data_IF_176910803100
#
_entry.id   IF_176910803100
#
_cell.length_a   1.000
_cell.length_b   1.000
_cell.length_c   1.000
_cell.angle_alpha   90.00
_cell.angle_beta   90.00
_cell.angle_gamma   90.00
#
_symmetry.space_group_name_H-M   'P 1'
#
loop_
_entity.id
_entity.type
_entity.pdbx_description
1 polymer ?
#
# COMPACT_ATOMS: atom_id res chain seq x y z
N UNK A 1 11.77 -27.40 -13.06
CA UNK A 1 12.38 -25.77 -13.07
C UNK A 1 11.30 -24.85 -13.30
N UNK A 2 10.20 -25.75 -14.26
CA UNK A 2 8.93 -24.74 -14.38
C UNK A 2 7.89 -24.75 -13.10
N UNK A 3 7.51 -25.57 -12.35
CA UNK A 3 6.73 -25.86 -11.13
C UNK A 3 7.09 -24.59 -10.31
N UNK A 4 8.75 -24.56 -10.13
CA UNK A 4 9.13 -23.54 -9.33
C UNK A 4 8.51 -22.05 -10.15
N UNK A 5 8.81 -21.89 -11.10
CA UNK A 5 8.04 -20.70 -12.01
C UNK A 5 6.62 -20.26 -11.30
N UNK A 6 6.00 -22.01 -11.26
CA UNK A 6 4.17 -21.39 -11.43
C UNK A 6 3.58 -20.92 -9.93
N UNK A 7 4.32 -21.83 -9.11
CA UNK A 7 4.27 -21.49 -7.45
C UNK A 7 4.40 -19.81 -7.23
N UNK A 8 6.22 -19.67 -7.38
CA UNK A 8 6.53 -18.31 -7.05
C UNK A 8 5.83 -16.87 -7.77
N UNK A 9 4.82 -16.90 -9.01
CA UNK A 9 3.98 -16.37 -9.52
C UNK A 9 2.84 -15.81 -8.99
N UNK A 10 2.21 -16.34 -8.04
CA UNK A 10 1.64 -15.92 -7.55
C UNK A 10 1.75 -15.01 -6.28
N UNK A 11 2.59 -15.45 -5.89
CA UNK A 11 3.73 -14.44 -4.55
C UNK A 11 3.96 -13.28 -4.49
N UNK A 12 4.01 -12.97 -6.24
CA UNK A 12 4.68 -11.86 -6.97
C UNK A 12 3.41 -10.80 -7.82
N UNK A 13 2.73 -11.78 -8.22
CA UNK A 13 1.41 -10.65 -9.27
C UNK A 13 0.52 -10.34 -8.33
N UNK A 14 -0.16 -10.87 -7.13
CA UNK A 14 -1.17 -10.12 -6.03
C UNK A 14 -0.34 -9.59 -5.17
N UNK A 15 1.16 -9.03 -4.30
CA UNK A 15 1.49 -7.92 -3.76
C UNK A 15 1.70 -6.77 -5.10
N UNK A 16 1.93 -7.44 -6.29
CA UNK A 16 2.13 -5.86 -7.31
C UNK A 16 0.63 -5.29 -7.85
N UNK A 17 -0.42 -6.20 -7.63
CA UNK A 17 -1.92 -5.30 -8.05
C UNK A 17 -2.39 -4.95 -6.52
N UNK A 18 -2.11 -5.50 -5.23
CA UNK A 18 -2.39 -4.93 -4.02
C UNK A 18 -1.28 -3.50 -4.34
N UNK A 19 -0.41 -3.78 -4.75
CA UNK A 19 0.45 -1.74 -4.59
C UNK A 19 0.04 -1.21 -5.77
N UNK A 20 -0.71 -1.79 -6.58
CA UNK A 20 -1.49 -0.80 -7.97
C UNK A 20 -2.40 -0.60 -7.64
N UNK A 21 -3.36 -1.10 -6.40
CA UNK A 21 -4.65 -0.70 -6.13
C UNK A 21 -4.29 0.72 -5.21
N UNK A 22 -3.54 0.25 -4.09
CA UNK A 22 -3.09 1.34 -2.96
C UNK A 22 -2.49 2.87 -3.98
N UNK A 23 -1.55 2.47 -5.00
CA UNK A 23 -1.40 3.67 -5.49
C UNK A 23 -2.59 4.44 -6.58
N UNK A 24 -3.30 3.70 -7.18
CA UNK A 24 -4.22 4.41 -7.52
C UNK A 24 -4.99 5.18 -6.66
N UNK A 25 -5.18 4.68 -5.60
CA UNK A 25 -6.18 4.98 -4.13
C UNK A 25 -5.65 6.18 -3.76
N UNK A 26 -4.43 6.42 -3.55
CA UNK A 26 -3.37 7.52 -2.99
C UNK A 26 -3.38 8.65 -4.45
N UNK A 27 -3.49 8.27 -5.34
CA UNK A 27 -3.29 9.13 -6.65
C UNK A 27 -5.42 9.88 -6.54
N UNK A 28 -5.89 9.15 -6.57
CA UNK A 28 -7.65 9.57 -6.93
C UNK A 28 -7.66 10.52 -5.45
N UNK A 29 -7.10 9.78 -4.26
CA UNK A 29 -7.28 10.94 -3.11
C UNK A 29 -6.77 11.98 -3.13
N UNK A 30 -5.03 12.44 -3.32
CA UNK A 30 -4.83 12.96 -2.99
C UNK A 30 -5.14 14.05 -4.04
N UNK A 31 -5.31 14.08 -5.99
CA UNK A 31 -6.07 14.71 -6.88
C UNK A 31 -7.69 15.64 -6.31
N UNK A 32 -8.78 14.72 -5.70
CA UNK A 32 -9.90 14.78 -5.30
C UNK A 32 -9.42 15.96 -3.71
N UNK A 33 -8.96 15.74 -3.15
CA UNK A 33 -8.37 16.98 -2.21
C UNK A 33 -7.65 18.01 -2.76
N UNK A 34 -6.79 18.28 -3.46
CA UNK A 34 -6.03 19.12 -4.36
C UNK A 34 -7.34 19.76 -5.48
N UNK A 35 -7.82 19.24 -5.73
CA UNK A 35 -9.38 20.05 -6.52
C UNK A 35 -10.01 20.72 -5.56
N UNK A 36 -10.24 20.18 -4.68
CA UNK A 36 -11.33 20.92 -3.49
C UNK A 36 -10.37 22.68 -2.66
N UNK A 37 -9.18 21.93 -2.53
CA UNK A 37 -8.36 23.34 -2.27
C UNK A 37 -8.20 24.18 -4.01
N UNK A 38 -8.28 23.78 -4.95
CA UNK A 38 -7.93 25.06 -6.31
C UNK A 38 -9.15 25.64 -6.33
N UNK A 39 -10.66 24.77 -5.73
CA UNK A 39 -11.90 25.76 -5.98
C UNK A 39 -11.50 27.09 -4.99
N UNK A 40 -11.26 26.49 -3.66
CA UNK A 40 -11.16 27.39 -2.60
C UNK A 40 -10.21 28.62 -2.75
N UNK A 41 -9.20 28.29 -3.68
CA UNK A 41 -8.38 29.66 -4.20
C UNK A 41 -8.73 29.89 -5.27
N UNK A 42 -9.69 29.46 -6.30
CA UNK A 42 -10.69 30.11 -6.82
C UNK A 42 -11.56 31.15 -6.55
N UNK A 43 -12.10 30.60 -5.40
CA UNK A 43 -13.29 31.89 -4.97
C UNK A 43 -12.16 32.97 -4.04
N UNK A 44 -11.54 32.62 -3.69
CA UNK A 44 -10.43 33.17 -2.61
C UNK A 44 -10.08 34.94 -3.76
N UNK A 45 -9.51 33.80 -5.15
CA UNK A 45 -9.08 35.19 -6.47
C UNK A 45 -10.36 36.31 -6.67
N UNK A 46 -11.64 35.64 -6.77
CA UNK A 46 -12.83 35.87 -7.00
C UNK A 46 -12.93 37.29 -5.63
N UNK A 47 -13.09 37.11 -4.75
CA UNK A 47 -13.52 37.73 -3.56
C UNK A 47 -11.46 38.96 -3.72
N UNK A 48 -10.78 38.31 -4.31
CA UNK A 48 -9.85 39.48 -4.16
C UNK A 48 -9.66 40.17 -5.37
N UNK A 49 -10.67 39.84 -6.35
CA UNK A 49 -10.88 40.94 -7.67
C UNK A 49 -11.89 42.23 -7.46
N UNK A 50 -12.04 41.76 -6.53
CA UNK A 50 -13.78 42.90 -5.78
C UNK A 50 -12.92 44.14 -5.38
N UNK A 51 -13.30 45.15 -6.06
CA UNK A 51 -13.08 46.73 -5.84
C UNK A 51 -13.16 47.00 -3.91
N UNK A 52 -13.98 46.17 -3.55
CA UNK A 52 -14.49 46.45 -2.27
C UNK A 52 -14.70 44.94 -1.03
N UNK A 53 -13.87 44.82 -0.57
CA UNK A 53 -13.91 43.49 0.06
C UNK A 53 -14.05 43.37 1.56
N UNK A 54 -14.89 42.61 2.31
CA UNK A 54 -15.51 42.53 3.40
C UNK A 54 -14.72 41.37 4.02
N UNK A 55 -13.49 42.25 5.23
CA UNK A 55 -12.85 41.65 5.75
C UNK A 55 -13.37 39.92 6.36
N UNK A 56 -14.85 39.89 6.56
CA UNK A 56 -14.84 38.75 7.37
C UNK A 56 -15.43 37.67 6.37
N UNK A 57 -15.56 38.12 5.17
CA UNK A 57 -15.80 37.49 3.80
C UNK A 57 -14.24 36.92 3.47
N UNK A 58 -13.34 37.52 3.69
CA UNK A 58 -11.79 37.00 3.83
C UNK A 58 -11.20 35.84 4.57
N UNK A 59 -11.38 36.49 5.40
CA UNK A 59 -11.33 35.59 6.69
C UNK A 59 -11.91 34.48 6.76
N UNK A 60 -13.47 34.05 6.36
CA UNK A 60 -14.09 33.21 6.26
C UNK A 60 -13.79 32.45 5.31
N UNK A 61 -12.94 32.75 4.07
CA UNK A 61 -12.50 32.30 2.91
C UNK A 61 -11.31 31.46 3.32
N UNK A 62 -10.12 32.26 3.95
CA UNK A 62 -9.09 31.98 4.30
C UNK A 62 -8.66 30.85 5.24
N UNK A 63 -9.57 30.49 6.33
CA UNK A 63 -10.42 29.90 7.34
C UNK A 63 -10.31 28.37 6.33
N UNK A 64 -11.97 28.35 6.03
CA UNK A 64 -12.38 27.48 4.71
C UNK A 64 -11.14 26.69 3.82
N UNK A 65 -9.70 27.61 3.45
CA UNK A 65 -8.91 27.63 2.80
C UNK A 65 -8.06 26.55 3.95
N UNK A 66 -7.34 26.68 4.88
CA UNK A 66 -6.73 26.04 5.79
C UNK A 66 -7.72 24.91 5.98
N UNK A 67 -8.83 24.77 5.94
CA UNK A 67 -9.41 23.74 6.50
C UNK A 67 -9.20 23.06 5.46
N UNK A 68 -9.34 22.80 4.17
CA UNK A 68 -9.08 21.89 3.34
C UNK A 68 -7.75 22.15 2.87
N UNK A 69 -6.31 22.27 2.88
CA UNK A 69 -5.43 22.35 3.52
C UNK A 69 -4.77 21.42 4.47
N UNK A 70 -5.32 21.46 5.13
CA UNK A 70 -5.37 20.93 6.68
C UNK A 70 -5.45 19.33 6.53
N UNK A 71 -7.05 19.24 5.53
CA UNK A 71 -7.49 18.05 5.08
C UNK A 71 -6.59 17.08 3.94
N UNK A 72 -6.29 18.24 3.53
CA UNK A 72 -5.08 17.30 1.98
C UNK A 72 -4.17 16.85 2.43
N UNK A 73 -3.34 17.64 3.90
CA UNK A 73 -2.17 17.31 4.07
C UNK A 73 -2.07 16.04 4.62
N UNK A 74 -3.77 15.57 5.80
CA UNK A 74 -3.80 14.60 6.51
C UNK A 74 -4.22 13.53 5.83
N UNK A 75 -5.21 13.34 4.61
CA UNK A 75 -5.48 12.40 4.24
C UNK A 75 -4.22 12.08 2.65
N UNK A 76 -3.62 12.66 2.57
CA UNK A 76 -2.21 12.48 1.43
C UNK A 76 -1.29 11.66 2.63
N UNK A 77 -1.12 12.28 3.81
CA UNK A 77 -0.23 11.39 4.81
C UNK A 77 -0.36 9.79 5.07
N UNK A 78 -1.88 9.74 5.20
CA UNK A 78 -2.24 8.26 5.78
C UNK A 78 -2.61 7.59 3.79
N UNK A 79 -2.87 7.71 2.63
CA UNK A 79 -2.76 7.29 1.66
C UNK A 79 -1.46 6.97 0.99
N UNK A 80 -0.50 8.01 1.55
CA UNK A 80 0.83 8.06 0.91
C UNK A 80 1.60 6.64 2.31
N UNK A 81 0.99 6.52 3.32
CA UNK A 81 1.39 5.60 4.56
C UNK A 81 1.57 4.27 3.66
N UNK A 82 -0.03 4.16 3.53
CA UNK A 82 -0.58 2.29 3.21
C UNK A 82 0.07 2.42 1.95
N UNK A 83 0.30 3.11 0.73
CA UNK A 83 1.28 2.81 -0.62
C UNK A 83 2.25 2.10 -0.08
N UNK A 84 3.25 2.92 0.94
CA UNK A 84 4.68 2.69 1.10
C UNK A 84 4.64 1.43 2.15
N UNK A 85 3.48 1.18 2.44
CA UNK A 85 3.60 -0.48 3.54
C UNK A 85 3.13 -1.39 2.04
N UNK A 86 2.44 -1.30 1.28
CA UNK A 86 2.40 -2.19 0.53
C UNK A 86 3.66 -2.30 -0.40
N UNK A 87 3.96 -1.41 -0.55
CA UNK A 87 5.71 -1.17 -1.53
C UNK A 87 6.57 -1.70 -0.21
N UNK A 88 6.52 -2.09 0.97
CA UNK A 88 7.82 -2.53 1.63
C UNK A 88 7.03 -3.85 1.53
N UNK A 89 5.91 -4.26 1.62
CA UNK A 89 5.72 -5.89 1.04
C UNK A 89 6.18 -6.32 0.41
N UNK A 90 6.24 -5.37 -0.83
CA UNK A 90 6.83 -6.03 -2.53
C UNK A 90 8.13 -6.27 -2.32
N UNK A 91 8.63 -5.32 -1.70
CA UNK A 91 10.28 -5.60 -1.50
C UNK A 91 11.08 -6.68 -1.08
N UNK A 92 10.07 -6.87 0.26
CA UNK A 92 9.90 -7.80 1.42
C UNK A 92 10.34 -9.33 0.48
N UNK A 93 9.00 -8.91 -0.69
CA UNK A 93 8.69 -10.50 -1.09
C UNK A 93 10.02 -10.73 -2.36
N UNK A 94 10.15 -9.52 -2.59
CA UNK A 94 11.16 -9.93 -3.82
C UNK A 94 12.54 -10.35 -3.23
N UNK A 95 12.84 -9.86 -2.24
CA UNK A 95 14.28 -10.18 -1.45
C UNK A 95 14.24 -11.57 -1.48
N UNK A 96 12.84 -12.59 -0.66
CA UNK A 96 13.10 -13.76 -0.60
C UNK A 96 13.43 -14.18 -1.93
N UNK A 97 11.87 -13.82 -2.72
CA UNK A 97 12.56 -14.70 -3.97
C UNK A 97 14.07 -14.52 -5.07
N UNK A 98 14.68 -13.41 -4.66
CA UNK A 98 15.99 -13.57 -4.64
C UNK A 98 17.43 -14.44 -4.62
N UNK A 99 16.81 -14.90 -3.34
CA UNK A 99 17.46 -15.70 -2.62
C UNK A 99 17.82 -16.95 -3.69
N UNK A 100 17.23 -18.00 -4.21
CA UNK A 100 17.68 -19.21 -4.50
C UNK A 100 18.45 -18.56 -6.19
N UNK A 101 18.06 -17.58 -6.35
CA UNK A 101 18.82 -16.47 -7.69
C UNK A 101 20.29 -16.24 -7.49
N UNK A 102 20.67 -16.79 -6.39
CA UNK A 102 21.83 -15.85 -6.09
C UNK A 102 23.09 -17.06 -6.52
N UNK A 103 23.87 -17.10 -7.31
CA UNK A 103 24.88 -18.02 -7.77
C UNK A 103 25.84 -18.76 -6.70
N UNK A 104 25.85 -17.92 -5.23
CA UNK A 104 26.87 -17.98 -4.29
C UNK A 104 26.35 -18.72 -3.24
N UNK A 105 24.80 -18.84 -3.36
CA UNK A 105 23.73 -19.79 -2.49
C UNK A 105 24.80 -20.97 -1.92
N UNK A 106 24.41 -21.31 -0.55
CA UNK A 106 25.05 -22.73 -0.06
C UNK A 106 23.85 -23.62 0.11
N UNK A 107 24.07 -24.91 0.38
CA UNK A 107 23.05 -25.85 0.48
C UNK A 107 21.93 -25.58 1.74
N UNK A 108 22.51 -24.63 2.71
CA UNK A 108 22.07 -24.92 3.85
C UNK A 108 21.08 -23.82 3.89
N UNK A 109 21.30 -22.18 3.24
CA UNK A 109 20.29 -21.19 2.73
C UNK A 109 19.11 -22.11 1.50
N UNK A 110 19.74 -22.83 1.10
CA UNK A 110 18.95 -23.21 -0.20
C UNK A 110 17.88 -24.11 0.68
N UNK A 111 17.95 -25.08 1.58
CA UNK A 111 17.16 -25.59 2.64
C UNK A 111 16.30 -24.82 3.43
N UNK A 112 16.93 -24.11 3.89
CA UNK A 112 16.13 -22.90 4.78
C UNK A 112 15.48 -22.34 4.13
N UNK A 113 15.36 -21.97 2.52
CA UNK A 113 14.96 -21.30 2.14
C UNK A 113 13.71 -22.16 1.64
N UNK A 114 13.61 -23.51 0.80
CA UNK A 114 12.81 -24.57 0.66
C UNK A 114 11.47 -24.58 1.86
N UNK A 115 12.47 -24.99 3.01
CA UNK A 115 11.25 -25.24 4.23
C UNK A 115 10.56 -23.79 4.62
N UNK A 116 11.10 -22.55 4.42
CA UNK A 116 10.16 -21.71 4.17
C UNK A 116 9.27 -21.64 3.37
N UNK A 117 9.63 -21.99 1.95
CA UNK A 117 8.72 -22.19 0.56
C UNK A 117 7.89 -23.49 1.27
N UNK A 118 7.70 -24.29 1.58
CA UNK A 118 6.95 -25.19 1.74
C UNK A 118 6.01 -24.24 3.26
N UNK A 119 5.93 -23.51 4.05
CA UNK A 119 5.48 -23.25 4.84
C UNK A 119 4.87 -21.82 4.59
N UNK A 120 4.54 -21.10 3.54
CA UNK A 120 4.51 -20.37 2.62
C UNK A 120 3.31 -20.97 1.68
N UNK A 121 3.61 -21.89 0.85
CA UNK A 121 2.76 -22.54 0.31
C UNK A 121 1.33 -23.32 1.32
N UNK A 122 1.80 -23.93 2.32
CA UNK A 122 0.51 -24.26 3.14
C UNK A 122 -0.48 -22.51 3.57
N UNK A 123 0.39 -21.51 4.23
CA UNK A 123 -0.32 -20.71 4.37
C UNK A 123 -0.77 -20.35 3.64
N UNK A 124 -0.60 -19.91 1.90
CA UNK A 124 -1.60 -19.45 0.92
C UNK A 124 -2.56 -20.46 0.89
N UNK A 125 -2.76 -21.93 0.74
CA UNK A 125 -3.80 -22.41 0.57
C UNK A 125 -4.36 -23.13 1.52
N UNK A 126 -4.19 -22.66 3.04
CA UNK A 126 -5.07 -22.64 4.06
C UNK A 126 -6.04 -21.37 3.96
N UNK A 127 -5.24 -20.24 3.51
CA UNK A 127 -6.04 -18.72 3.20
C UNK A 127 -7.27 -19.11 1.74
N UNK A 128 -6.61 -19.85 0.92
CA UNK A 128 -7.42 -20.09 -0.54
C UNK A 128 -8.86 -21.14 0.27
N UNK A 129 -8.94 -21.97 1.22
CA UNK A 129 -9.55 -22.99 1.44
C UNK A 129 -10.34 -22.39 2.47
N UNK A 130 -10.47 -21.36 3.35
CA UNK A 130 -11.26 -20.31 3.98
C UNK A 130 -10.57 -20.49 5.74
N UNK A 131 -9.26 -21.49 5.78
CA UNK A 131 -8.97 -21.73 7.26
C UNK A 131 -8.05 -20.65 7.61
N UNK A 132 -8.52 -19.00 7.17
CA UNK A 132 -8.14 -18.13 7.68
C UNK A 132 -7.48 -18.10 9.67
N UNK A 133 -7.87 -18.59 10.52
CA UNK A 133 -7.82 -18.88 11.91
C UNK A 133 -6.38 -19.77 11.81
N UNK A 134 -6.38 -20.90 11.30
CA UNK A 134 -4.79 -21.77 11.16
C UNK A 134 -3.67 -20.98 10.69
N UNK A 135 -4.17 -20.68 9.05
CA UNK A 135 -3.35 -19.74 8.72
C UNK A 135 -2.54 -18.63 9.41
N UNK A 136 -3.46 -17.86 10.33
CA UNK A 136 -2.64 -16.83 10.52
C UNK A 136 -1.49 -17.71 11.74
N UNK A 137 -2.04 -18.45 12.60
CA UNK A 137 -1.56 -19.19 13.69
C UNK A 137 0.01 -19.37 12.96
N UNK A 138 0.09 -20.01 11.74
CA UNK A 138 0.88 -20.71 10.93
C UNK A 138 1.90 -19.51 10.80
N UNK A 139 1.56 -18.32 9.82
CA UNK A 139 1.98 -17.49 9.48
C UNK A 139 2.66 -16.68 10.70
N UNK A 140 2.26 -16.67 12.24
CA UNK A 140 2.64 -15.83 13.02
C UNK A 140 4.00 -16.67 13.31
N UNK A 141 3.82 -17.84 14.13
CA UNK A 141 4.59 -18.88 13.93
C UNK A 141 6.13 -18.86 12.86
N UNK A 142 5.89 -18.58 12.18
CA UNK A 142 6.59 -18.58 11.12
C UNK A 142 7.41 -17.60 10.32
N UNK A 143 6.68 -16.29 11.15
CA UNK A 143 7.23 -14.93 10.79
C UNK A 143 6.75 -14.57 9.13
N UNK A 144 5.93 -15.12 8.77
CA UNK A 144 4.99 -15.29 7.39
C UNK A 144 4.22 -14.29 7.28
N UNK A 145 3.46 -13.47 8.21
CA UNK A 145 2.09 -12.50 8.34
C UNK A 145 2.37 -11.42 7.47
N UNK A 146 3.25 -11.12 6.59
CA UNK A 146 2.87 -10.75 5.01
C UNK A 146 2.58 -11.48 4.00
N UNK A 147 2.14 -12.51 3.95
CA UNK A 147 1.19 -13.61 3.36
C UNK A 147 -0.58 -12.97 3.59
N UNK A 148 -0.73 -12.90 5.05
CA UNK A 148 -2.21 -12.92 5.57
C UNK A 148 -2.68 -11.38 4.59
N UNK A 149 -1.93 -10.04 4.66
CA UNK A 149 -2.27 -9.22 5.02
C UNK A 149 -2.22 -8.60 3.92
N UNK A 150 -2.75 -9.49 2.33
CA UNK A 150 -2.80 -9.50 1.30
C UNK A 150 -4.13 -10.13 0.75
N UNK A 151 -4.73 -11.08 1.81
CA UNK A 151 -5.12 -12.10 1.30
C UNK A 151 -7.25 -11.51 2.29
N UNK A 152 -6.81 -10.47 3.10
CA UNK A 152 -7.92 -9.65 3.40
C UNK A 152 -8.58 -8.59 3.03
N UNK A 153 -8.30 -8.01 1.54
CA UNK A 153 -8.04 -6.83 0.90
C UNK A 153 -8.56 -6.81 -0.27
#
# INVERSE_FOLDING_TARGET
>A
MSDLKTLEHSTLVVPYEYLNKKFRIAQKTIEREFSKVGNVVNELEQILSKPMVKVDEMNGTVNNLLEKLTSLKRKASEVVEEENAATNLLKKRLSYLKIPCDPKISNNQLQQWNEERVDRVIVEHLLRTGHYEIAKILAENKNLEYIVVISDS
#
